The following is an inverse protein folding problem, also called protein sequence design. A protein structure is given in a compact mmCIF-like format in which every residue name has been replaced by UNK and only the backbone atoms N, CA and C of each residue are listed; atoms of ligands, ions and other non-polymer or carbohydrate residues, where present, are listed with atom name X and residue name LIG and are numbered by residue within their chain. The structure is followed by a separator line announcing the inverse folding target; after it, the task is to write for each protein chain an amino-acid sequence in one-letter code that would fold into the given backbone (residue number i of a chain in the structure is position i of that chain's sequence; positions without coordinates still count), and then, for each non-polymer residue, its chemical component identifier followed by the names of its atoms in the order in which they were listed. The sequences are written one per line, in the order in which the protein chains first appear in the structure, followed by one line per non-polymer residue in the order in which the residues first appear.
data_IF_318376191439
#
_entry.id   IF_318376191439
#
_cell.length_a   1.000
_cell.length_b   1.000
_cell.length_c   1.000
_cell.angle_alpha   90.00
_cell.angle_beta   90.00
_cell.angle_gamma   90.00
#
_symmetry.space_group_name_H-M   'P 1'
#
loop_
_entity.id
_entity.type
_entity.pdbx_description
1 polymer ?
#
# COMPACT_ATOMS: atom_id res chain seq x y z
N UNK A 1 21.28 20.44 -2.69
CA UNK A 1 20.47 20.97 -3.99
C UNK A 1 19.27 21.19 -3.78
N UNK A 2 18.56 22.34 -4.24
CA UNK A 2 17.26 22.56 -4.32
C UNK A 2 16.50 22.72 -5.50
N UNK A 3 15.35 22.06 -6.22
CA UNK A 3 14.87 22.02 -7.30
C UNK A 3 13.32 22.39 -6.80
N UNK A 4 13.42 23.92 -7.68
CA UNK A 4 11.95 24.32 -7.81
C UNK A 4 11.59 24.39 -6.57
N UNK A 5 13.06 25.19 -5.75
CA UNK A 5 12.39 25.44 -4.41
C UNK A 5 12.60 24.20 -3.82
N UNK A 6 12.59 23.32 -3.85
CA UNK A 6 12.72 21.80 -2.92
C UNK A 6 13.54 20.94 -2.46
N UNK A 7 14.03 20.80 -1.09
CA UNK A 7 15.04 20.29 -1.01
C UNK A 7 15.07 19.24 -0.30
N UNK A 8 13.28 18.33 -0.21
CA UNK A 8 13.06 16.77 -0.07
C UNK A 8 11.80 16.68 -1.30
N UNK A 9 12.30 15.56 -1.85
CA UNK A 9 11.23 15.63 -3.13
C UNK A 9 11.14 13.88 -3.30
N UNK A 10 10.11 13.17 -3.84
CA UNK A 10 10.08 11.67 -4.03
C UNK A 10 10.48 11.97 -5.39
N UNK A 11 11.45 10.63 -5.53
CA UNK A 11 11.56 9.82 -6.88
C UNK A 11 11.06 8.64 -6.86
N UNK A 12 10.45 8.44 -8.33
CA UNK A 12 10.14 6.87 -8.45
C UNK A 12 10.87 6.12 -9.07
N UNK A 13 11.36 5.25 -8.88
CA UNK A 13 12.19 4.36 -9.93
C UNK A 13 11.80 2.70 -9.90
N UNK A 14 11.55 2.79 -11.54
CA UNK A 14 11.50 1.47 -11.67
C UNK A 14 12.03 0.62 -12.29
N UNK A 15 12.27 -1.17 -12.11
CA UNK A 15 13.78 -1.43 -12.98
C UNK A 15 13.32 -1.83 -14.70
N UNK A 16 13.84 -1.50 -15.59
CA UNK A 16 13.40 -1.38 -16.75
C UNK A 16 14.77 -2.73 -17.72
N UNK A 17 14.19 -3.54 -18.42
CA UNK A 17 15.33 -3.97 -19.14
C UNK A 17 16.00 -3.32 -20.16
N UNK A 18 17.46 -3.30 -20.46
CA UNK A 18 18.33 -2.74 -21.25
C UNK A 18 17.70 -3.31 -22.84
N UNK A 19 17.67 -2.45 -23.82
CA UNK A 19 16.83 -2.67 -25.26
C UNK A 19 17.96 -3.95 -25.63
N UNK A 20 19.20 -4.39 -25.27
CA UNK A 20 19.88 -5.09 -25.65
C UNK A 20 19.91 -6.43 -25.37
N UNK A 21 19.42 -7.38 -26.35
CA UNK A 21 18.88 -9.17 -25.52
C UNK A 21 20.59 -9.88 -25.23
N UNK A 22 21.70 -9.37 -25.31
CA UNK A 22 22.43 -10.05 -25.19
C UNK A 22 23.06 -9.51 -23.62
N UNK A 23 22.24 -7.91 -23.15
CA UNK A 23 22.96 -7.64 -21.56
C UNK A 23 21.93 -8.01 -20.58
N UNK A 24 22.34 -8.81 -19.67
CA UNK A 24 21.22 -9.27 -18.41
C UNK A 24 21.08 -7.84 -17.36
N UNK A 25 22.03 -6.50 -17.75
CA UNK A 25 21.71 -5.67 -16.85
C UNK A 25 20.44 -5.03 -16.76
N UNK A 26 19.80 -4.43 -15.31
CA UNK A 26 18.41 -4.02 -15.20
C UNK A 26 18.91 -2.38 -14.92
N UNK A 27 18.56 -1.09 -16.37
CA UNK A 27 18.24 0.05 -15.81
C UNK A 27 17.09 0.63 -15.30
N UNK A 28 17.41 1.58 -14.83
CA UNK A 28 16.34 2.47 -13.77
C UNK A 28 15.61 3.25 -14.32
N UNK A 29 14.25 3.76 -14.53
CA UNK A 29 13.87 4.50 -15.29
C UNK A 29 12.72 5.09 -14.13
N UNK A 30 13.26 6.76 -13.87
CA UNK A 30 13.08 8.02 -12.77
C UNK A 30 11.85 8.71 -13.05
N UNK A 31 11.23 9.05 -12.21
CA UNK A 31 10.01 10.28 -12.16
C UNK A 31 10.52 11.06 -10.90
N UNK A 32 10.58 12.40 -11.04
CA UNK A 32 10.40 13.28 -9.82
C UNK A 32 9.58 14.23 -10.35
N UNK A 33 8.55 15.01 -9.53
CA UNK A 33 7.91 15.91 -9.96
C UNK A 33 8.00 17.23 -8.77
N UNK A 34 8.02 18.24 -9.59
CA UNK A 34 7.63 19.57 -8.68
C UNK A 34 6.83 20.52 -8.78
N UNK A 35 6.50 20.98 -8.03
CA UNK A 35 4.99 22.54 -7.77
C UNK A 35 6.09 23.48 -7.80
N UNK A 36 5.94 24.77 -8.74
CA UNK A 36 6.63 25.64 -8.85
C UNK A 36 5.88 26.73 -9.73
N UNK A 37 5.40 27.61 -8.61
CA UNK A 37 4.74 29.38 -9.31
C UNK A 37 3.31 28.43 -9.99
N UNK A 38 2.64 27.42 -9.37
CA UNK A 38 1.10 27.03 -9.80
C UNK A 38 1.56 26.14 -11.04
N UNK A 39 2.67 25.71 -11.63
CA UNK A 39 3.35 25.23 -13.09
C UNK A 39 3.52 23.78 -12.17
N UNK A 40 3.32 22.54 -12.57
CA UNK A 40 3.83 21.10 -12.45
C UNK A 40 5.36 21.12 -13.42
N UNK A 41 6.30 20.69 -12.65
CA UNK A 41 7.79 20.19 -13.71
C UNK A 41 7.90 18.97 -13.39
N UNK A 42 8.08 18.30 -14.29
CA UNK A 42 8.30 16.65 -14.15
C UNK A 42 9.72 16.55 -14.81
N UNK A 43 10.49 15.95 -14.50
CA UNK A 43 11.59 15.18 -14.30
C UNK A 43 11.73 13.49 -14.81
N UNK A 44 11.69 13.18 -15.96
CA UNK A 44 11.61 11.65 -16.08
C UNK A 44 12.98 11.32 -16.91
N UNK A 45 13.57 9.97 -16.71
CA UNK A 45 14.65 8.67 -16.95
C UNK A 45 14.21 7.92 -17.41
N UNK A 46 13.77 7.59 -18.65
CA UNK A 46 13.57 6.36 -19.66
C UNK A 46 14.47 5.75 -20.61
N UNK A 47 15.08 4.93 -19.85
CA UNK A 47 15.89 4.08 -21.05
C UNK A 47 17.62 4.78 -20.65
N UNK A 48 17.87 5.70 -19.78
CA UNK A 48 19.29 6.52 -19.61
C UNK A 48 18.76 7.97 -20.24
N UNK A 49 17.80 8.16 -21.40
CA UNK A 49 17.48 9.46 -21.63
C UNK A 49 16.49 10.30 -20.58
N UNK A 50 17.05 11.57 -20.34
CA UNK A 50 16.23 12.53 -19.57
C UNK A 50 15.06 13.62 -20.03
N UNK A 51 14.00 13.22 -20.02
CA UNK A 51 13.28 14.10 -20.18
C UNK A 51 12.75 15.48 -19.27
N UNK A 52 12.23 16.90 -19.72
CA UNK A 52 11.42 17.68 -18.58
C UNK A 52 10.29 18.14 -19.68
N UNK A 53 9.51 17.95 -18.82
CA UNK A 53 8.12 18.35 -18.80
C UNK A 53 7.44 19.77 -17.68
N UNK A 54 6.74 20.76 -18.48
CA UNK A 54 6.25 21.67 -17.91
C UNK A 54 4.93 21.71 -18.19
N UNK A 55 3.79 21.72 -17.21
CA UNK A 55 2.36 21.82 -17.34
C UNK A 55 2.05 22.93 -16.52
N UNK A 56 1.99 24.14 -17.41
CA UNK A 56 1.24 25.04 -16.66
C UNK A 56 0.10 25.54 -15.94
N UNK A 57 -0.41 26.31 -14.53
CA UNK A 57 -1.61 26.00 -13.76
C UNK A 57 -2.06 27.02 -13.84
N UNK A 58 -3.09 27.38 -14.47
CA UNK A 58 -3.70 28.03 -14.59
C UNK A 58 -4.61 28.43 -14.09
N UNK A 59 -5.65 29.29 -12.91
CA UNK A 59 -6.46 30.01 -12.80
C UNK A 59 -7.20 31.20 -13.22
N UNK A 60 -6.73 31.33 -14.18
CA UNK A 60 -7.35 32.28 -14.99
C UNK A 60 -6.83 32.60 -16.75
N UNK A 61 -7.29 31.58 -17.30
CA UNK A 61 -6.40 31.77 -18.59
C UNK A 61 -8.15 31.46 -19.73
N UNK A 62 -8.33 31.75 -20.78
CA UNK A 62 -9.23 31.38 -21.21
C UNK A 62 -8.82 30.39 -22.72
N UNK A 63 -8.11 30.07 -22.39
CA UNK A 63 -7.62 28.90 -23.50
C UNK A 63 -6.60 28.22 -22.83
N UNK A 64 -6.17 26.85 -22.83
CA UNK A 64 -5.37 26.10 -21.74
C UNK A 64 -3.75 26.16 -23.20
N UNK A 65 -2.71 26.76 -21.80
CA UNK A 65 -1.11 26.77 -22.63
C UNK A 65 -1.26 25.12 -22.41
N UNK A 66 -0.38 25.26 -23.70
CA UNK A 66 0.37 23.65 -23.67
C UNK A 66 1.04 23.57 -23.34
N UNK A 67 1.59 21.97 -22.80
CA UNK A 67 2.76 21.71 -21.94
C UNK A 67 4.25 21.28 -22.66
N UNK A 68 4.74 22.02 -22.26
CA UNK A 68 6.14 22.57 -22.71
C UNK A 68 7.33 20.94 -22.54
N UNK A 69 7.48 20.06 -23.24
CA UNK A 69 8.02 18.70 -23.39
C UNK A 69 9.36 18.90 -23.90
N UNK A 70 10.07 18.13 -23.67
CA UNK A 70 11.64 18.58 -24.16
C UNK A 70 12.75 17.18 -23.85
N UNK A 71 13.81 16.89 -24.28
CA UNK A 71 14.72 16.05 -23.66
C UNK A 71 15.64 17.09 -22.90
N UNK A 72 16.77 16.25 -21.87
CA UNK A 72 17.12 17.16 -21.39
C UNK A 72 18.70 16.73 -21.54
N UNK A 73 19.82 17.03 -21.68
CA UNK A 73 20.61 16.64 -21.67
C UNK A 73 21.07 15.13 -21.20
N UNK A 74 21.43 14.28 -21.51
CA UNK A 74 21.99 13.01 -20.43
C UNK A 74 23.24 13.23 -19.46
N UNK A 75 23.16 14.46 -18.98
CA UNK A 75 24.07 14.69 -17.70
C UNK A 75 23.38 15.71 -16.56
N UNK A 76 22.31 16.11 -17.29
CA UNK A 76 21.23 16.63 -15.90
C UNK A 76 20.66 16.10 -14.97
N UNK A 77 19.85 14.85 -15.70
CA UNK A 77 20.02 13.24 -14.53
C UNK A 77 20.42 12.42 -14.30
N UNK A 78 21.10 12.45 -13.41
CA UNK A 78 22.19 10.98 -13.22
C UNK A 78 21.44 9.66 -13.03
N UNK A 79 22.45 8.85 -13.98
CA UNK A 79 22.17 8.07 -13.91
C UNK A 79 21.98 6.97 -12.69
N UNK A 80 20.47 6.59 -12.44
CA UNK A 80 20.14 5.37 -11.10
C UNK A 80 21.34 4.68 -10.96
N UNK A 81 21.87 3.93 -11.73
CA UNK A 81 23.10 2.91 -11.52
C UNK A 81 23.85 3.42 -10.92
N UNK A 82 24.77 4.80 -10.90
CA UNK A 82 25.50 5.50 -10.73
C UNK A 82 25.45 5.99 -9.16
N UNK A 83 24.77 6.06 -8.86
CA UNK A 83 23.86 6.34 -7.16
C UNK A 83 23.87 4.63 -6.84
N UNK A 84 23.45 3.67 -7.30
CA UNK A 84 23.51 2.43 -7.08
C UNK A 84 25.30 1.62 -7.06
N UNK A 85 25.58 2.10 -7.65
CA UNK A 85 27.19 1.73 -7.59
C UNK A 85 28.03 2.35 -6.45
N UNK A 86 27.44 4.18 -6.25
CA UNK A 86 28.11 4.49 -4.92
C UNK A 86 27.85 4.11 -3.83
N UNK A 87 26.80 3.81 -3.26
CA UNK A 87 26.09 2.68 -2.30
C UNK A 87 26.87 1.63 -2.57
N UNK A 88 27.65 0.79 -3.80
CA UNK A 88 27.84 -0.42 -3.58
C UNK A 88 29.10 -0.40 -2.75
N UNK A 89 30.03 0.76 -3.16
CA UNK A 89 31.56 1.03 -2.75
C UNK A 89 31.32 2.02 -0.72
N UNK A 90 29.89 1.90 -0.34
CA UNK A 90 30.06 2.39 0.55
C UNK A 90 30.76 1.97 1.63
N UNK A 91 31.43 2.91 2.93
CA UNK A 91 32.26 2.39 3.59
C UNK A 91 31.57 2.30 5.03
N UNK A 92 32.25 2.00 5.73
CA UNK A 92 31.58 1.99 7.49
C UNK A 92 31.86 3.03 8.20
N UNK A 93 31.17 3.94 9.08
CA UNK A 93 31.37 4.87 9.28
C UNK A 93 32.44 4.59 10.46
N UNK A 94 33.47 4.43 10.58
CA UNK A 94 34.56 4.16 11.82
C UNK A 94 34.96 5.47 13.09
N UNK A 95 34.57 6.64 12.03
CA UNK A 95 35.19 8.02 12.64
C UNK A 95 34.81 9.30 12.49
N UNK A 96 33.59 9.14 11.90
CA UNK A 96 32.82 10.82 11.50
C UNK A 96 31.72 10.87 12.16
N UNK A 97 30.84 10.24 13.24
CA UNK A 97 29.60 10.88 13.68
C UNK A 97 29.93 10.59 15.42
N UNK A 98 29.33 11.56 15.67
CA UNK A 98 29.23 11.58 17.18
C UNK A 98 28.69 10.39 17.70
N UNK A 99 29.07 9.63 18.56
CA UNK A 99 27.80 8.33 19.15
C UNK A 99 26.77 8.58 18.99
N UNK A 100 26.06 9.69 19.50
CA UNK A 100 24.41 10.20 20.06
C UNK A 100 23.84 10.81 18.68
N UNK A 101 24.75 11.29 17.78
CA UNK A 101 23.74 11.82 16.31
C UNK A 101 23.62 10.45 15.53
N UNK A 102 24.21 9.37 15.40
CA UNK A 102 24.75 8.17 15.34
C UNK A 102 23.03 7.14 15.50
N UNK A 103 22.65 7.03 17.00
CA UNK A 103 21.84 6.69 17.25
C UNK A 103 20.44 7.30 16.84
N UNK A 104 20.52 8.67 17.32
CA UNK A 104 19.94 9.37 16.37
C UNK A 104 19.42 9.09 15.44
N UNK A 105 20.22 9.06 13.57
CA UNK A 105 20.38 9.07 12.60
C UNK A 105 19.56 7.66 12.34
N UNK A 106 20.08 7.11 13.19
CA UNK A 106 19.92 5.50 12.60
C UNK A 106 19.89 4.48 14.12
N UNK A 107 19.18 4.61 14.61
CA UNK A 107 18.55 3.36 16.08
C UNK A 107 18.61 2.15 15.67
N UNK A 108 19.40 1.28 16.18
CA UNK A 108 19.92 0.08 16.37
C UNK A 108 20.87 -0.45 14.54
N UNK A 109 20.64 0.74 13.47
CA UNK A 109 21.51 0.08 12.42
C UNK A 109 23.00 0.38 12.52
N UNK A 110 23.79 -0.14 11.62
CA UNK A 110 24.98 0.52 10.72
C UNK A 110 25.02 1.71 9.99
N UNK A 111 25.77 2.55 10.05
CA UNK A 111 26.32 3.95 9.13
C UNK A 111 27.05 3.60 8.44
N UNK A 112 26.57 4.02 6.87
CA UNK A 112 27.78 3.70 5.70
C UNK A 112 27.85 5.38 5.36
N UNK A 113 29.09 5.46 4.45
CA UNK A 113 29.35 6.89 4.03
C UNK A 113 29.27 6.28 2.52
N UNK A 114 29.11 6.94 1.64
CA UNK A 114 29.33 7.20 -0.09
C UNK A 114 29.63 8.38 -0.55
N UNK A 115 30.54 9.01 -1.47
CA UNK A 115 30.75 10.04 -2.08
C UNK A 115 29.83 9.98 -3.80
N UNK A 116 28.75 10.62 -3.23
CA UNK A 116 27.65 10.71 -5.09
C UNK A 116 27.73 12.57 -5.28
N UNK A 117 27.44 12.97 -6.29
CA UNK A 117 27.34 14.50 -6.84
C UNK A 117 28.37 15.41 -6.28
N UNK A 118 29.42 15.22 -5.89
CA UNK A 118 30.21 15.57 -5.23
C UNK A 118 30.06 15.83 -3.51
N UNK A 119 29.25 15.41 -3.14
CA UNK A 119 29.02 15.28 -1.40
C UNK A 119 29.13 13.91 -1.10
N UNK A 120 29.33 14.17 0.48
CA UNK A 120 29.09 12.53 1.01
C UNK A 120 27.59 12.33 1.84
N UNK A 121 26.93 11.17 1.25
CA UNK A 121 25.91 10.56 1.87
C UNK A 121 26.11 10.11 2.50
N UNK A 122 25.35 10.08 4.12
CA UNK A 122 25.39 8.85 5.43
C UNK A 122 23.95 8.25 4.50
N UNK A 123 24.26 6.78 4.57
CA UNK A 123 23.51 5.60 4.70
C UNK A 123 23.04 5.09 6.23
N UNK A 124 22.01 5.29 6.39
CA UNK A 124 22.04 3.89 7.90
C UNK A 124 21.12 3.03 6.85
N UNK A 125 21.72 1.79 7.79
CA UNK A 125 21.78 0.38 7.06
C UNK A 125 21.07 -0.62 8.61
N UNK A 126 19.83 -1.41 8.53
CA UNK A 126 19.32 -1.69 9.65
C UNK A 126 19.51 -3.35 9.05
N UNK A 127 20.19 -4.34 10.06
CA UNK A 127 20.18 -5.30 9.67
C UNK A 127 18.57 -6.37 10.01
N UNK A 128 18.19 -6.87 9.35
CA UNK A 128 17.04 -7.46 9.38
C UNK A 128 17.45 -8.64 10.57
N UNK A 129 16.24 -9.11 11.81
CA UNK A 129 16.29 -10.16 12.50
C UNK A 129 16.48 -11.40 12.49
N UNK A 130 16.52 -11.26 11.03
CA UNK A 130 16.00 -13.13 10.49
C UNK A 130 17.75 -13.68 9.56
N UNK A 131 18.73 -12.80 10.06
CA UNK A 131 19.50 -13.72 8.77
C UNK A 131 20.72 -14.04 9.78
N UNK A 132 20.60 -15.14 10.76
CA UNK A 132 21.55 -15.81 11.54
C UNK A 132 22.71 -16.73 10.20
N UNK A 133 23.35 -16.12 9.22
CA UNK A 133 23.91 -17.00 8.56
C UNK A 133 25.36 -17.10 8.87
N UNK A 134 25.72 -18.50 9.49
CA UNK A 134 26.82 -19.02 9.78
C UNK A 134 28.07 -18.69 8.36
N UNK A 135 29.03 -17.72 9.26
CA UNK A 135 30.66 -17.71 8.89
C UNK A 135 31.11 -18.80 8.16
N UNK A 136 31.32 -19.17 7.08
CA UNK A 136 32.16 -19.76 6.27
C UNK A 136 32.02 -19.82 4.95
N UNK A 137 32.37 -18.81 3.87
CA UNK A 137 32.96 -18.58 2.34
C UNK A 137 33.18 -17.68 1.93
N UNK A 138 34.45 -17.30 1.08
CA UNK A 138 34.47 -16.41 0.94
C UNK A 138 34.13 -16.38 -0.55
N UNK A 139 32.52 -15.12 -0.80
CA UNK A 139 32.10 -15.07 -2.25
C UNK A 139 31.50 -13.68 -1.82
N UNK A 140 31.86 -12.44 -2.95
CA UNK A 140 31.56 -10.64 -2.62
C UNK A 140 29.91 -10.97 -2.23
N UNK A 141 29.87 -10.00 -1.43
CA UNK A 141 28.51 -9.87 -1.36
C UNK A 141 27.81 -9.09 -1.96
N UNK A 142 27.20 -9.70 -2.59
CA UNK A 142 26.10 -9.08 -3.56
C UNK A 142 24.96 -8.35 -2.82
N UNK A 143 24.13 -7.03 -3.36
CA UNK A 143 23.22 -6.01 -2.77
C UNK A 143 22.06 -6.90 -2.00
N UNK A 144 22.14 -8.08 -1.79
CA UNK A 144 21.60 -8.94 -0.75
C UNK A 144 21.11 -8.38 0.57
N UNK A 145 21.86 -6.96 1.30
CA UNK A 145 21.86 -6.60 1.87
C UNK A 145 20.52 -5.65 2.02
N UNK A 146 19.97 -4.93 1.28
CA UNK A 146 19.60 -3.82 0.91
C UNK A 146 17.64 -3.75 0.72
N UNK A 147 17.30 -4.73 1.61
CA UNK A 147 15.96 -5.44 1.07
C UNK A 147 14.62 -5.26 1.97
N UNK A 148 15.24 -4.90 2.89
CA UNK A 148 13.91 -5.20 4.08
C UNK A 148 13.55 -4.35 4.18
N UNK A 149 13.97 -2.80 4.56
CA UNK A 149 13.10 -1.60 5.15
C UNK A 149 12.91 -0.32 3.82
N UNK A 150 13.71 -0.81 3.14
CA UNK A 150 14.23 0.79 2.15
C UNK A 150 15.28 1.07 2.69
N UNK A 151 15.70 2.61 2.36
CA UNK A 151 17.17 3.31 2.98
C UNK A 151 16.86 4.57 2.88
N UNK A 152 17.52 5.27 3.90
CA UNK A 152 17.38 6.95 4.02
C UNK A 152 19.06 6.97 3.79
N UNK A 153 19.11 8.13 3.05
CA UNK A 153 20.28 8.75 2.26
C UNK A 153 19.86 10.13 3.27
N UNK A 154 21.31 10.80 4.12
CA UNK A 154 21.00 11.90 4.71
C UNK A 154 22.65 12.67 4.01
N UNK A 155 22.31 13.74 3.46
CA UNK A 155 23.06 14.99 2.71
C UNK A 155 23.16 15.95 3.07
N UNK A 156 23.91 17.03 3.33
CA UNK A 156 23.52 18.38 3.99
C UNK A 156 23.00 19.16 3.65
N UNK A 157 22.26 18.82 1.85
CA UNK A 157 21.70 19.14 1.36
C UNK A 157 19.91 19.12 1.25
N UNK A 158 19.76 17.70 1.02
CA UNK A 158 18.80 16.90 0.66
C UNK A 158 18.74 15.29 1.55
N UNK A 159 17.83 15.25 1.72
CA UNK A 159 17.80 14.01 2.42
C UNK A 159 16.91 12.55 1.09
N UNK A 160 17.16 11.30 1.23
CA UNK A 160 16.74 10.58 0.15
C UNK A 160 15.72 9.44 0.80
N UNK A 161 14.73 9.30 1.11
CA UNK A 161 13.75 8.02 1.51
C UNK A 161 13.23 7.50 0.48
N UNK A 162 14.00 5.50 0.50
CA UNK A 162 13.52 4.79 -0.20
C UNK A 162 12.61 4.08 0.22
N UNK A 163 11.34 3.66 -0.19
CA UNK A 163 10.51 2.77 0.27
C UNK A 163 9.98 1.56 -0.13
N UNK A 164 10.09 0.54 0.10
CA UNK A 164 10.14 -0.43 -0.41
C UNK A 164 8.63 -1.06 0.01
N UNK A 165 7.74 -1.46 -1.14
CA UNK A 165 6.33 -2.37 -0.80
C UNK A 165 6.80 -3.43 -1.01
N UNK A 166 7.31 -3.99 0.26
CA UNK A 166 7.23 -5.22 0.44
C UNK A 166 5.75 -6.17 1.06
N UNK A 167 6.32 -7.18 0.12
CA UNK A 167 5.51 -8.96 0.89
C UNK A 167 6.01 -9.03 2.00
N UNK A 168 5.93 -9.06 2.84
CA UNK A 168 6.24 -9.84 4.58
C UNK A 168 5.97 -11.00 4.34
N UNK A 169 4.93 -11.28 3.42
CA UNK A 169 4.35 -13.07 4.16
C UNK A 169 3.67 -13.05 5.07
N UNK A 170 3.97 -14.28 5.75
CA UNK A 170 3.38 -14.42 7.22
C UNK A 170 4.13 -14.22 8.05
N UNK A 171 3.93 -13.65 9.36
CA UNK A 171 4.37 -13.55 10.31
C UNK A 171 3.60 -13.35 11.74
N UNK A 172 4.42 -13.66 13.10
CA UNK A 172 4.03 -13.87 14.19
C UNK A 172 3.59 -12.43 14.98
N UNK A 173 3.89 -11.44 14.14
CA UNK A 173 3.73 -9.73 14.66
C UNK A 173 3.27 -9.27 13.50
N UNK A 174 2.66 -8.02 13.87
CA UNK A 174 2.21 -6.67 13.16
C UNK A 174 3.08 -6.05 12.65
N UNK A 175 4.26 -6.37 12.14
CA UNK A 175 5.42 -5.39 11.61
C UNK A 175 4.99 -4.70 11.36
N UNK A 176 3.84 -4.32 10.55
CA UNK A 176 3.89 -2.56 10.13
C UNK A 176 2.57 -1.86 10.65
N UNK A 177 2.12 -2.78 11.91
CA UNK A 177 1.70 -2.00 13.23
C UNK A 177 -0.02 -1.74 12.16
N UNK A 178 -0.59 -2.42 11.21
CA UNK A 178 -1.55 -2.25 10.12
C UNK A 178 -2.65 -2.63 10.99
N UNK A 179 -3.19 -3.64 11.77
CA UNK A 179 -3.89 -4.23 12.65
C UNK A 179 -3.57 -3.47 14.09
N UNK A 180 -2.66 -3.30 14.25
CA UNK A 180 -2.20 -2.69 15.51
C UNK A 180 -2.37 -3.43 16.58
N UNK A 181 -2.11 -3.15 18.64
CA UNK A 181 -1.51 -4.19 19.31
C UNK A 181 -3.49 -4.94 19.75
N UNK A 182 -4.31 -4.24 19.59
CA UNK A 182 -5.37 -4.86 20.27
C UNK A 182 -6.45 -6.15 20.61
N UNK A 183 -5.98 -6.50 18.69
CA UNK A 183 -6.70 -7.85 18.64
C UNK A 183 -6.10 -8.88 19.09
N UNK A 184 -4.82 -8.96 19.17
CA UNK A 184 -4.36 -10.27 19.86
C UNK A 184 -5.17 -10.43 21.53
N UNK A 185 -5.24 -9.38 22.29
CA UNK A 185 -5.98 -9.05 23.43
C UNK A 185 -7.35 -10.03 23.52
N UNK A 186 -8.40 -9.31 22.78
CA UNK A 186 -9.23 -9.88 22.48
C UNK A 186 -9.63 -11.22 21.66
N UNK A 187 -8.91 -12.30 21.44
CA UNK A 187 -9.03 -12.90 20.68
C UNK A 187 -8.80 -14.41 21.61
N UNK A 188 -9.70 -14.91 22.70
CA UNK A 188 -9.74 -15.89 23.57
C UNK A 188 -9.52 -17.10 22.84
N UNK A 189 -10.26 -17.25 21.87
CA UNK A 189 -10.68 -18.22 21.27
C UNK A 189 -9.22 -19.31 20.48
N UNK A 190 -8.34 -18.06 20.06
CA UNK A 190 -7.25 -18.54 19.16
C UNK A 190 -5.98 -19.07 19.89
N UNK A 191 -5.38 -20.34 19.56
CA UNK A 191 -4.24 -20.75 19.82
C UNK A 191 -3.30 -19.95 19.18
N UNK A 192 -2.88 -19.38 18.34
CA UNK A 192 -2.18 -18.48 17.56
C UNK A 192 -2.68 -17.66 16.58
N UNK A 193 -2.01 -16.33 16.63
CA UNK A 193 -2.75 -15.44 15.72
C UNK A 193 -1.09 -14.97 14.37
N UNK A 194 -1.69 -14.72 13.44
CA UNK A 194 -0.97 -14.91 12.32
C UNK A 194 -0.59 -13.49 11.53
N UNK A 195 0.06 -12.91 10.94
CA UNK A 195 -0.08 -11.88 10.17
C UNK A 195 0.38 -12.00 8.92
N UNK A 196 -0.79 -11.62 7.46
CA UNK A 196 -0.19 -11.79 6.18
C UNK A 196 0.05 -10.15 5.89
N UNK A 197 0.91 -10.00 5.09
CA UNK A 197 1.30 -8.46 4.49
C UNK A 197 1.59 -9.00 3.13
N UNK A 198 0.93 -8.34 2.43
CA UNK A 198 1.02 -8.70 0.85
C UNK A 198 1.69 -7.37 0.26
N UNK A 199 2.20 -7.10 -1.20
CA UNK A 199 2.44 -5.99 -1.80
C UNK A 199 1.08 -5.69 -2.60
N UNK A 200 -0.16 -5.52 -2.01
CA UNK A 200 -1.64 -4.87 -2.37
C UNK A 200 -1.42 -3.65 -3.42
N UNK A 201 -0.61 -2.66 -3.23
CA UNK A 201 -0.73 -1.73 -3.80
C UNK A 201 0.19 -2.13 -5.68
N UNK A 202 1.04 -2.91 -5.70
CA UNK A 202 1.34 -3.56 -6.96
C UNK A 202 0.95 -4.49 -7.34
N UNK A 203 -0.17 -5.31 -6.78
CA UNK A 203 -0.60 -6.36 -7.31
C UNK A 203 -2.36 -5.83 -7.51
N UNK A 204 -2.74 -6.53 -8.63
CA UNK A 204 -4.35 -5.77 -8.94
C UNK A 204 -4.84 -7.87 -7.91
N UNK A 205 -6.24 -6.98 -7.70
CA UNK A 205 -6.91 -8.53 -6.44
C UNK A 205 -6.69 -9.78 -7.18
N UNK A 206 -7.61 -9.34 -8.58
CA UNK A 206 -7.83 -10.56 -9.70
C UNK A 206 -6.60 -10.88 -10.26
N UNK A 207 -5.48 -10.61 -9.53
CA UNK A 207 -3.80 -11.59 -10.13
C UNK A 207 -4.32 -12.85 -9.60
N UNK A 208 -3.84 -14.01 -10.50
CA UNK A 208 -4.15 -15.09 -10.11
C UNK A 208 -3.13 -16.04 -9.19
N UNK A 209 -1.61 -14.93 -9.31
CA UNK A 209 -0.68 -15.45 -8.41
C UNK A 209 -0.36 -14.71 -7.38
N UNK A 210 -1.27 -13.70 -7.47
CA UNK A 210 -1.21 -12.64 -6.39
C UNK A 210 -2.29 -13.34 -5.23
N UNK A 211 -3.42 -14.06 -5.75
CA UNK A 211 -4.79 -14.81 -5.15
C UNK A 211 -4.09 -16.08 -4.71
N UNK A 212 -3.20 -16.47 -5.04
CA UNK A 212 -2.32 -18.00 -4.86
C UNK A 212 -1.50 -17.52 -3.51
N UNK A 213 -1.10 -16.56 -3.66
CA UNK A 213 0.15 -16.59 -2.82
C UNK A 213 -0.88 -15.94 -1.66
N UNK A 214 -1.43 -15.45 -1.15
CA UNK A 214 -2.34 -15.32 -0.23
C UNK A 214 -3.03 -16.90 0.50
N UNK A 215 -3.40 -17.66 -0.54
CA UNK A 215 -4.28 -18.77 -0.22
C UNK A 215 -3.20 -19.94 0.36
N UNK A 216 -2.05 -19.69 -0.56
CA UNK A 216 -0.57 -20.50 0.25
C UNK A 216 -0.28 -20.21 1.70
N UNK A 217 -0.20 -18.69 2.10
CA UNK A 217 0.23 -18.26 3.40
C UNK A 217 -1.33 -18.83 4.53
N UNK A 218 -2.67 -18.65 4.09
CA UNK A 218 -3.36 -19.34 5.01
C UNK A 218 -3.62 -20.86 5.24
N UNK A 219 -3.28 -21.30 4.31
CA UNK A 219 -2.82 -22.77 4.51
C UNK A 219 -1.67 -23.02 5.18
N UNK A 220 -0.89 -22.55 5.41
CA UNK A 220 0.15 -22.64 6.81
C UNK A 220 -0.12 -21.85 8.14
N UNK A 221 -1.28 -20.77 8.31
CA UNK A 221 -2.09 -20.50 9.36
C UNK A 221 -2.38 -22.07 10.58
N UNK A 222 -3.07 -22.97 10.17
CA UNK A 222 -3.11 -24.01 10.52
C UNK A 222 -2.88 -25.62 10.20
N UNK A 223 -2.16 -26.21 11.11
CA UNK A 223 -1.34 -27.41 10.60
C UNK A 223 -2.91 -28.28 10.06
N UNK A 224 -3.65 -28.19 10.51
CA UNK A 224 -5.07 -28.70 10.10
C UNK A 224 -5.58 -28.53 8.93
N UNK A 225 -5.38 -28.07 8.37
CA UNK A 225 -5.39 -27.24 6.69
C UNK A 225 -4.98 -28.32 5.87
N UNK A 226 -5.75 -28.45 4.60
CA UNK A 226 -5.36 -29.63 3.67
C UNK A 226 -4.86 -28.73 2.46
N UNK A 227 -3.33 -28.96 2.80
CA UNK A 227 -2.49 -28.51 1.22
C UNK A 227 -2.92 -29.44 -0.13
N UNK A 228 -3.33 -30.12 -0.32
CA UNK A 228 -3.62 -31.26 -1.08
C UNK A 228 -4.84 -30.88 -1.82
N UNK A 229 -5.49 -30.43 -1.20
CA UNK A 229 -7.27 -30.57 -1.62
C UNK A 229 -7.55 -28.60 -1.70
N UNK A 230 -6.65 -27.81 -0.78
CA UNK A 230 -6.66 -26.37 -0.92
C UNK A 230 -7.68 -25.99 -0.05
N UNK A 231 -7.76 -26.82 1.30
CA UNK A 231 -9.05 -26.94 1.90
C UNK A 231 -8.26 -25.96 3.34
N UNK A 232 -8.86 -24.62 3.43
CA UNK A 232 -8.65 -24.16 5.21
C UNK A 232 -9.49 -24.59 6.04
N UNK A 233 -8.67 -25.01 7.34
CA UNK A 233 -9.67 -25.49 8.31
C UNK A 233 -8.71 -25.07 9.84
N UNK A 234 -9.81 -24.81 10.78
CA UNK A 234 -9.77 -24.13 11.82
C UNK A 234 -8.90 -22.76 12.21
N UNK A 235 -9.46 -22.13 11.08
CA UNK A 235 -8.89 -20.80 11.03
C UNK A 235 -9.88 -19.43 10.86
N UNK A 236 -9.86 -18.67 11.55
CA UNK A 236 -10.76 -17.61 11.55
C UNK A 236 -9.69 -16.46 11.16
N UNK A 237 -10.24 -15.96 9.80
CA UNK A 237 -9.62 -15.35 8.51
C UNK A 237 -10.02 -13.85 8.37
N UNK A 238 -9.65 -12.88 8.82
CA UNK A 238 -9.70 -11.74 9.37
C UNK A 238 -9.08 -10.94 7.94
N UNK A 239 -10.21 -10.06 7.40
CA UNK A 239 -9.82 -9.95 6.20
C UNK A 239 -10.35 -8.31 6.03
N UNK A 240 -9.13 -7.71 5.76
CA UNK A 240 -9.60 -5.79 5.74
C UNK A 240 -9.62 -5.13 4.15
N UNK A 241 -10.11 -4.73 3.73
CA UNK A 241 -9.94 -3.34 2.70
C UNK A 241 -10.15 -4.55 1.48
N UNK A 242 -8.95 -4.30 0.30
CA UNK A 242 -8.93 -5.11 -0.86
C UNK A 242 -8.26 -6.61 -0.24
N UNK A 243 -8.05 -7.08 0.65
CA UNK A 243 -7.60 -8.48 1.23
C UNK A 243 -8.56 -9.52 0.82
N UNK A 244 -10.30 -8.80 0.92
CA UNK A 244 -11.33 -9.17 0.99
C UNK A 244 -11.62 -9.58 -0.51
N UNK A 245 -11.40 -8.99 -1.73
CA UNK A 245 -11.54 -9.32 -2.98
C UNK A 245 -10.39 -10.14 -3.45
N UNK A 246 -9.23 -10.40 -2.93
CA UNK A 246 -8.16 -11.24 -3.31
C UNK A 246 -8.62 -12.58 -2.69
N UNK A 247 -9.40 -12.76 -1.46
CA UNK A 247 -9.62 -13.91 -0.78
C UNK A 247 -10.93 -14.44 -1.73
N UNK A 248 -11.82 -13.35 -1.40
CA UNK A 248 -13.07 -13.67 -3.04
C UNK A 248 -12.63 -14.44 -4.14
N UNK A 249 -11.97 -13.60 -4.84
CA UNK A 249 -11.52 -13.89 -6.10
C UNK A 249 -10.64 -15.37 -6.54
N UNK A 250 -10.04 -15.70 -5.26
CA UNK A 250 -9.41 -17.21 -5.06
C UNK A 250 -10.60 -18.32 -5.09
N UNK A 251 -11.45 -17.37 -3.89
CA UNK A 251 -12.20 -19.05 -3.49
C UNK A 251 -13.53 -19.18 -5.33
N UNK A 252 -13.80 -18.08 -5.81
CA UNK A 252 -14.35 -17.88 -6.85
C UNK A 252 -13.83 -18.63 -7.85
N UNK A 253 -12.42 -18.52 -7.99
CA UNK A 253 -11.30 -19.13 -9.02
C UNK A 253 -11.26 -20.93 -9.00
N UNK A 254 -11.87 -21.33 -7.47
CA UNK A 254 -11.63 -22.92 -6.73
C UNK A 254 -10.01 -22.58 -6.57
N UNK A 255 -9.60 -21.43 -6.44
CA UNK A 255 -7.93 -21.57 -5.58
C UNK A 255 -7.58 -22.38 -3.94
N UNK A 256 -8.99 -22.23 -3.40
CA UNK A 256 -9.36 -22.57 -1.66
C UNK A 256 -10.82 -22.83 -1.80
N UNK A 257 -11.31 -23.47 -0.78
CA UNK A 257 -12.17 -23.81 0.29
C UNK A 257 -12.22 -23.18 1.20
N UNK A 258 -13.13 -22.72 2.15
CA UNK A 258 -13.17 -22.67 3.45
C UNK A 258 -13.86 -24.05 3.95
N UNK A 259 -13.52 -24.67 5.18
CA UNK A 259 -14.01 -25.88 5.62
C UNK A 259 -14.84 -25.03 6.84
N UNK A 260 -16.02 -26.05 7.37
CA UNK A 260 -17.11 -25.33 8.31
C UNK A 260 -16.16 -25.07 9.75
N UNK A 261 -15.13 -25.61 9.80
CA UNK A 261 -14.28 -25.06 10.88
C UNK A 261 -13.49 -23.92 10.71
N UNK A 262 -13.60 -23.27 9.53
CA UNK A 262 -13.07 -21.46 9.41
C UNK A 262 -13.85 -20.88 9.22
N UNK A 263 -13.80 -19.93 9.40
CA UNK A 263 -14.08 -18.31 9.32
C UNK A 263 -14.29 -17.51 8.85
N UNK A 264 -14.75 -16.23 8.04
CA UNK A 264 -14.44 -15.48 7.52
C UNK A 264 -15.32 -14.54 7.78
N UNK A 265 -13.96 -13.51 8.41
CA UNK A 265 -14.18 -12.30 9.20
C UNK A 265 -13.90 -10.84 8.27
N UNK A 266 -15.08 -10.16 7.21
CA UNK A 266 -14.60 -8.72 6.03
C UNK A 266 -14.61 -7.68 6.99
N UNK A 267 -13.78 -6.67 6.95
CA UNK A 267 -13.94 -5.38 7.43
C UNK A 267 -13.74 -4.51 6.58
N UNK A 268 -14.54 -3.69 5.46
CA UNK A 268 -14.47 -2.19 4.43
C UNK A 268 -13.78 -2.66 3.66
N UNK A 269 -14.25 -3.96 2.80
CA UNK A 269 -13.85 -4.52 1.53
C UNK A 269 -14.41 -3.86 0.66
N UNK A 270 -13.72 -3.35 -0.45
CA UNK A 270 -14.42 -2.52 -1.76
C UNK A 270 -14.46 -3.53 -3.19
N UNK A 271 -16.01 -4.38 -2.25
CA UNK A 271 -16.66 -5.73 -3.20
C UNK A 271 -17.39 -5.12 -4.49
N UNK A 272 -17.52 -3.61 -4.51
CA UNK A 272 -17.75 -3.07 -5.94
C UNK A 272 -17.12 -2.43 -6.47
N UNK A 273 -15.25 -2.34 -5.63
CA UNK A 273 -14.46 -1.33 -5.91
C UNK A 273 -14.71 0.17 -5.23
N UNK A 274 -14.01 1.05 -5.50
CA UNK A 274 -13.92 2.18 -4.77
C UNK A 274 -13.73 3.41 -5.58
N UNK A 275 -14.91 4.43 -5.53
CA UNK A 275 -15.05 5.81 -5.83
C UNK A 275 -13.39 6.71 -5.70
N UNK A 276 -12.57 6.16 -5.10
CA UNK A 276 -11.18 6.56 -4.92
C UNK A 276 -10.02 5.83 -5.87
N UNK A 277 -10.19 5.07 -6.31
CA UNK A 277 -10.08 4.20 -7.53
C UNK A 277 -10.34 4.99 -8.84
N UNK A 278 -11.50 5.30 -8.69
CA UNK A 278 -12.01 6.48 -9.89
C UNK A 278 -11.43 7.76 -9.83
N UNK A 279 -10.90 8.43 -8.48
CA UNK A 279 -10.42 9.60 -8.31
C UNK A 279 -9.49 9.87 -8.44
N UNK A 280 -8.65 8.70 -8.35
CA UNK A 280 -7.09 8.59 -8.53
C UNK A 280 -6.79 8.36 -10.31
N UNK A 281 -7.98 7.53 -10.99
CA UNK A 281 -7.87 7.37 -12.47
C UNK A 281 -8.23 8.83 -12.99
N UNK A 282 -9.09 9.80 -12.91
CA UNK A 282 -9.70 10.55 -13.27
C UNK A 282 -8.60 11.79 -12.91
N UNK A 283 -7.95 12.02 -11.62
CA UNK A 283 -6.66 12.34 -11.30
C UNK A 283 -5.39 12.36 -12.39
N UNK A 284 -4.95 11.33 -12.83
CA UNK A 284 -3.69 10.76 -13.16
C UNK A 284 -4.37 10.84 -15.05
N UNK A 285 -5.43 11.28 -15.46
CA UNK A 285 -5.75 11.45 -16.82
C UNK A 285 -6.04 12.96 -17.11
N UNK A 286 -6.04 13.67 -16.22
CA UNK A 286 -5.81 15.02 -16.32
C UNK A 286 -7.94 15.42 -16.47
N UNK A 287 -8.84 14.31 -15.99
CA UNK A 287 -10.26 14.99 -15.90
C UNK A 287 -10.58 15.54 -15.31
N UNK A 288 -9.55 15.60 -13.90
CA UNK A 288 -10.20 16.87 -12.75
C UNK A 288 -9.44 17.44 -12.56
N UNK A 289 -10.21 18.84 -12.95
CA UNK A 289 -9.52 20.34 -12.74
C UNK A 289 -9.07 20.57 -11.72
N UNK A 290 -9.77 20.28 -10.87
CA UNK A 290 -8.85 20.38 -9.14
C UNK A 290 -8.05 19.02 -8.35
N UNK A 291 -6.75 18.69 -7.98
CA UNK A 291 -6.08 17.69 -7.39
C UNK A 291 -6.11 17.91 -5.93
N UNK A 292 -6.39 17.53 -4.99
CA UNK A 292 -6.04 17.63 -3.56
C UNK A 292 -4.93 16.64 -3.27
N UNK A 293 -4.14 17.29 -3.18
CA UNK A 293 -2.39 16.55 -3.05
C UNK A 293 -2.36 15.44 -1.64
N UNK A 294 -2.94 16.01 -0.47
CA UNK A 294 -2.84 15.29 0.17
C UNK A 294 -3.67 13.67 0.08
N UNK A 295 -4.59 14.02 -1.03
CA UNK A 295 -5.86 12.54 -1.30
C UNK A 295 -4.30 11.75 -2.60
N UNK A 296 -3.54 12.78 -3.19
CA UNK A 296 -2.58 12.18 -3.70
C UNK A 296 -1.33 10.98 -3.15
N UNK A 297 -1.03 11.61 -1.59
CA UNK A 297 -0.49 10.79 -1.10
C UNK A 297 -0.96 9.66 -0.38
N UNK A 298 -2.83 10.17 0.26
CA UNK A 298 -3.02 8.11 0.26
C UNK A 298 -3.21 7.50 -0.59
N UNK A 299 -3.47 7.67 -1.86
CA UNK A 299 -4.05 6.81 -2.92
C UNK A 299 -2.54 6.30 -3.98
N UNK A 300 -1.68 6.63 -3.56
CA UNK A 300 -0.35 6.51 -3.92
C UNK A 300 0.20 6.99 -5.32
N UNK A 301 0.14 8.19 -5.63
CA UNK A 301 0.01 9.30 -6.78
C UNK A 301 -0.09 8.45 -8.05
N UNK A 302 0.66 9.78 -9.19
CA UNK A 302 0.21 8.88 -10.77
C UNK A 302 1.85 8.10 -10.86
N UNK A 303 1.46 6.84 -12.56
CA UNK A 303 -0.08 6.65 -12.68
C UNK A 303 -0.47 5.97 -11.75
N UNK A 304 -1.54 5.34 -11.98
CA UNK A 304 -2.48 4.75 -10.79
C UNK A 304 -1.21 2.97 -10.58
N UNK A 305 -1.11 2.75 -9.32
CA UNK A 305 -0.22 1.54 -9.22
C UNK A 305 -1.55 0.68 -9.72
N UNK A 306 -0.88 -0.81 -10.22
CA UNK A 306 -1.75 -1.94 -10.36
C UNK A 306 -2.86 -2.61 -9.48
N UNK A 307 -2.15 -2.36 -8.54
CA UNK A 307 -3.11 -2.65 -7.11
C UNK A 307 -4.50 -1.77 -6.51
N UNK A 308 -4.54 -0.37 -6.92
CA UNK A 308 -4.90 0.95 -6.72
C UNK A 308 -5.89 0.71 -7.77
N UNK A 309 -5.28 0.23 -9.29
CA UNK A 309 -5.86 0.37 -10.39
C UNK A 309 -6.89 -0.59 -10.81
N UNK A 310 -6.60 -1.37 -9.65
CA UNK A 310 -7.46 -2.55 -10.17
C UNK A 310 -8.93 -2.81 -8.87
N UNK A 311 -9.22 -1.36 -8.04
CA UNK A 311 -10.38 -1.17 -7.57
C UNK A 311 -11.10 0.05 -8.07
N UNK A 312 -11.02 -0.15 -9.50
CA UNK A 312 -11.99 1.04 -9.85
C UNK A 312 -13.31 0.29 -9.75
N UNK A 313 -14.09 1.13 -9.52
CA UNK A 313 -15.42 0.97 -9.37
C UNK A 313 -16.26 0.33 -9.96
N UNK A 314 -16.95 -1.24 -9.96
CA UNK A 314 -17.90 -2.00 -10.82
C UNK A 314 -18.45 -0.88 -11.67
N UNK A 315 -18.86 -1.56 -12.95
CA UNK A 315 -19.28 -0.52 -14.24
C UNK A 315 -18.65 0.93 -14.75
N UNK A 316 -18.02 1.13 -13.85
CA UNK A 316 -17.43 3.08 -14.15
C UNK A 316 -16.52 2.88 -15.26
N UNK A 317 -16.78 3.65 -15.99
CA UNK A 317 -15.76 4.24 -17.18
C UNK A 317 -14.13 3.77 -16.75
N UNK A 318 -13.73 3.38 -15.98
CA UNK A 318 -12.05 2.84 -15.70
C UNK A 318 -12.32 1.61 -15.10
N UNK A 319 -13.34 0.87 -15.20
CA UNK A 319 -13.69 -0.28 -15.55
C UNK A 319 -13.45 -1.86 -16.46
N UNK A 320 -13.80 -2.53 -16.53
CA UNK A 320 -13.78 -3.12 -18.02
C UNK A 320 -14.53 -4.69 -17.48
N UNK A 321 -15.51 -5.36 -18.91
CA UNK A 321 -16.18 -6.17 -18.32
C UNK A 321 -14.80 -7.26 -17.91
N UNK A 322 -14.17 -7.61 -18.35
CA UNK A 322 -13.56 -9.11 -17.09
C UNK A 322 -13.86 -8.40 -15.25
N UNK A 323 -12.60 -6.92 -15.63
CA UNK A 323 -12.88 -6.70 -14.14
C UNK A 323 -14.05 -6.67 -13.32
N UNK A 324 -15.19 -6.24 -14.25
CA UNK A 324 -16.52 -6.60 -13.65
C UNK A 324 -17.34 -7.82 -13.43
N UNK A 325 -16.78 -8.86 -14.23
CA UNK A 325 -17.02 -10.04 -13.87
C UNK A 325 -16.40 -11.08 -12.62
N UNK A 326 -15.03 -10.40 -12.83
CA UNK A 326 -14.56 -11.17 -11.77
C UNK A 326 -15.08 -10.34 -10.34
N UNK A 327 -15.88 -8.93 -10.61
CA UNK A 327 -16.04 -8.47 -9.24
C UNK A 327 -17.23 -9.14 -8.74
N UNK A 328 -18.26 -10.03 -9.40
CA UNK A 328 -19.24 -10.44 -9.50
C UNK A 328 -19.09 -12.09 -8.87
N UNK A 329 -18.15 -12.51 -9.32
CA UNK A 329 -17.43 -14.08 -9.23
C UNK A 329 -17.23 -13.47 -7.52
N UNK A 330 -16.19 -12.78 -7.14
CA UNK A 330 -15.78 -12.66 -5.84
C UNK A 330 -16.79 -11.89 -4.83
N UNK A 331 -17.63 -11.22 -5.12
CA UNK A 331 -19.38 -11.11 -4.38
C UNK A 331 -19.24 -12.26 -4.04
N UNK A 332 -19.76 -12.74 -5.16
CA UNK A 332 -20.81 -14.42 -5.27
C UNK A 332 -20.28 -15.28 -3.87
N UNK A 333 -18.49 -15.05 -3.84
CA UNK A 333 -17.83 -16.32 -3.07
C UNK A 333 -17.90 -15.61 -1.99
N UNK A 334 -17.77 -14.49 -1.32
CA UNK A 334 -18.10 -13.67 -0.02
C UNK A 334 -19.53 -13.34 0.46
N UNK A 335 -20.34 -13.82 -0.18
CA UNK A 335 -21.84 -13.53 0.19
C UNK A 335 -22.06 -15.07 0.84
N UNK A 336 -21.65 -15.84 -0.19
CA UNK A 336 -21.88 -17.60 0.30
C UNK A 336 -21.22 -17.94 1.75
N UNK A 337 -19.43 -17.09 1.74
CA UNK A 337 -18.97 -17.65 2.82
C UNK A 337 -18.42 -16.88 3.58
N UNK A 338 -18.87 -15.43 3.58
CA UNK A 338 -18.55 -14.56 4.43
C UNK A 338 -19.54 -14.89 6.30
N UNK A 339 -18.70 -14.56 7.64
CA UNK A 339 -19.38 -14.85 8.58
C UNK A 339 -19.57 -14.04 9.32
N UNK A 340 -18.54 -12.77 8.72
CA UNK A 340 -19.28 -11.62 9.70
C UNK A 340 -18.41 -10.62 9.05
N UNK A 341 -19.55 -9.06 9.09
CA UNK A 341 -18.91 -8.07 8.39
C UNK A 341 -19.30 -6.67 8.80
N UNK A 342 -17.91 -5.91 8.60
CA UNK A 342 -18.35 -4.30 9.30
C UNK A 342 -17.78 -4.00 7.93
N UNK A 343 -18.90 -2.48 8.05
CA UNK A 343 -19.30 -1.96 7.48
C UNK A 343 -19.70 -0.22 7.58
N UNK A 344 -19.11 0.28 7.09
CA UNK A 344 -19.35 1.85 7.81
C UNK A 344 -20.63 2.86 6.84
N UNK A 345 -21.48 3.20 7.18
CA UNK A 345 -22.06 4.37 6.74
C UNK A 345 -21.74 6.12 7.14
N UNK A 346 -20.84 6.11 7.92
CA UNK A 346 -20.15 7.39 8.48
C UNK A 346 -18.54 7.19 8.55
N UNK A 347 -17.84 8.20 7.89
CA UNK A 347 -16.15 7.98 7.62
C UNK A 347 -15.72 8.71 9.00
N UNK A 348 -16.76 8.94 10.12
CA UNK A 348 -16.49 10.41 11.25
C UNK A 348 -14.90 9.75 11.94
N UNK A 349 -15.14 8.16 12.32
CA UNK A 349 -13.78 7.43 13.39
C UNK A 349 -14.00 7.69 14.66
N UNK A 350 -12.37 7.54 15.01
CA UNK A 350 -12.22 7.55 16.06
C UNK A 350 -11.34 9.12 16.09
N UNK A 351 -10.82 9.95 17.16
CA UNK A 351 -10.34 10.76 17.03
C UNK A 351 -8.91 10.86 17.12
N UNK A 352 -8.33 11.07 16.22
CA UNK A 352 -6.94 10.33 15.95
C UNK A 352 -6.75 11.58 14.19
N UNK A 353 -5.72 11.72 14.06
CA UNK A 353 -4.46 12.65 13.16
C UNK A 353 -5.32 12.05 11.45
N UNK A 354 -5.38 10.65 11.66
CA UNK A 354 -5.57 10.34 10.10
C UNK A 354 -7.18 10.49 10.36
N UNK A 355 -8.26 10.16 10.95
CA UNK A 355 -9.48 10.79 10.80
C UNK A 355 -9.84 12.28 9.95
N UNK A 356 -9.01 13.20 10.11
CA UNK A 356 -8.66 14.54 9.06
C UNK A 356 -8.44 13.95 8.00
N UNK A 357 -7.32 12.81 7.39
CA UNK A 357 -7.25 12.71 5.86
C UNK A 357 -8.73 12.05 5.41
N UNK A 358 -9.17 10.99 6.16
CA UNK A 358 -10.66 10.22 5.50
C UNK A 358 -11.62 10.89 4.85
N UNK A 359 -11.35 11.82 6.38
CA UNK A 359 -12.79 13.25 6.41
C UNK A 359 -12.40 13.82 4.83
N UNK A 360 -11.41 14.35 4.57
CA UNK A 360 -10.92 14.99 3.70
C UNK A 360 -11.72 14.00 2.32
N UNK A 361 -11.28 12.58 2.13
CA UNK A 361 -11.28 11.69 1.35
C UNK A 361 -12.70 11.85 1.08
N UNK A 362 -13.57 11.24 2.20
CA UNK A 362 -14.66 11.51 1.68
C UNK A 362 -15.85 12.79 1.81
N UNK A 363 -14.83 13.90 1.70
CA UNK A 363 -16.15 15.04 1.34
C UNK A 363 -15.23 16.13 0.18
N UNK A 364 -14.06 14.54 -0.83
CA UNK A 364 -13.49 15.55 -2.10
C UNK A 364 -13.80 13.97 -2.97
N UNK A 365 -13.53 12.88 -2.92
CA UNK A 365 -13.95 11.94 -3.45
C UNK A 365 -15.81 11.89 -4.59
N UNK A 366 -15.73 11.78 -5.35
CA UNK A 366 -17.32 11.76 -5.88
C UNK A 366 -17.86 10.04 -5.47
N UNK A 367 -18.16 9.57 -4.54
CA UNK A 367 -19.02 8.91 -3.74
C UNK A 367 -20.04 8.77 -4.15
N UNK A 368 -20.18 7.42 -4.18
CA UNK A 368 -21.82 7.33 -5.06
C UNK A 368 -22.96 7.42 -4.18
N UNK A 369 -22.60 7.54 -2.70
CA UNK A 369 -23.57 8.01 -1.66
C UNK A 369 -23.16 8.65 -0.61
N UNK A 370 -23.28 9.14 0.35
CA UNK A 370 -22.87 9.82 1.68
C UNK A 370 -22.72 8.64 2.42
N UNK A 371 -22.68 7.78 2.39
CA UNK A 371 -22.30 6.23 3.60
C UNK A 371 -21.20 5.61 2.89
N UNK A 372 -19.77 5.75 3.67
CA UNK A 372 -18.74 5.73 3.18
C UNK A 372 -17.56 5.94 4.52
N UNK A 373 -16.75 4.92 4.19
CA UNK A 373 -15.79 4.65 5.49
C UNK A 373 -14.70 6.09 5.21
N UNK A 374 -14.67 6.59 3.84
CA UNK A 374 -14.21 7.99 3.43
C UNK A 374 -13.13 7.07 2.16
N UNK A 375 -12.86 6.17 2.22
CA UNK A 375 -12.62 5.61 0.54
C UNK A 375 -13.86 4.36 -0.41
N UNK A 376 -14.08 3.67 0.85
CA UNK A 376 -15.01 2.58 0.27
C UNK A 376 -17.08 2.85 0.91
N UNK A 377 -17.39 3.07 0.03
CA UNK A 377 -18.48 3.14 -0.18
C UNK A 377 -19.51 1.88 0.95
N UNK A 378 -20.63 2.34 1.89
CA UNK A 378 -21.29 1.41 2.06
C UNK A 378 -22.00 -0.04 1.24
N UNK A 379 -22.38 0.45 0.19
CA UNK A 379 -22.91 -0.86 -0.74
C UNK A 379 -22.17 -0.98 -1.59
N UNK A 380 -20.81 -0.73 -1.25
CA UNK A 380 -19.43 -1.77 -2.06
C UNK A 380 -19.02 -2.84 -0.76
N UNK A 381 -19.52 -2.23 0.35
CA UNK A 381 -18.37 -3.15 1.62
C UNK A 381 -19.41 -3.98 1.63
N UNK A 382 -21.00 -3.69 1.56
CA UNK A 382 -22.28 -4.90 1.83
C UNK A 382 -22.93 -5.89 0.96
N UNK A 383 -22.12 -5.41 -0.22
CA UNK A 383 -22.10 -5.96 -1.74
C UNK A 383 -22.59 -7.53 -1.16
N UNK A 384 -24.11 -7.58 -2.13
CA UNK A 384 -24.19 -9.52 -1.91
C UNK A 384 -25.28 -10.05 -0.47
N UNK A 385 -24.85 -8.96 0.30
CA UNK A 385 -25.37 -8.96 1.69
C UNK A 385 -27.04 -8.34 1.63
N UNK A 386 -27.76 -8.34 2.31
CA UNK A 386 -28.63 -7.92 2.68
C UNK A 386 -28.84 -6.80 3.52
N UNK A 387 -28.82 -5.37 3.50
CA UNK A 387 -28.79 -4.20 4.06
C UNK A 387 -29.61 -4.71 5.71
N UNK A 388 -30.62 -5.02 5.68
CA UNK A 388 -31.48 -5.38 6.80
C UNK A 388 -30.55 -6.47 7.88
N UNK A 389 -29.61 -6.98 7.55
CA UNK A 389 -28.87 -7.60 8.16
C UNK A 389 -27.74 -6.86 9.03
N UNK A 390 -27.72 -5.83 8.76
CA UNK A 390 -26.86 -4.92 9.46
C UNK A 390 -27.28 -4.04 10.55
N UNK A 391 -27.05 -3.98 11.97
CA UNK A 391 -27.24 -3.61 13.26
C UNK A 391 -26.25 -2.72 13.56
N UNK A 392 -26.43 -2.24 14.07
CA UNK A 392 -26.09 -0.35 14.76
C UNK A 392 -25.08 -1.08 16.04
N UNK A 393 -25.27 -2.29 16.33
CA UNK A 393 -24.56 -2.86 17.31
C UNK A 393 -22.91 -3.58 17.36
N UNK A 394 -22.02 -3.12 18.38
CA UNK A 394 -21.03 -4.40 18.37
C UNK A 394 -21.31 -5.85 18.65
N UNK A 395 -22.55 -6.04 19.24
CA UNK A 395 -23.31 -7.60 19.32
C UNK A 395 -23.65 -8.21 17.65
N UNK A 396 -23.55 -7.63 16.84
CA UNK A 396 -24.72 -7.69 15.34
C UNK A 396 -23.03 -8.56 14.57
N UNK A 397 -23.83 -9.33 14.01
CA UNK A 397 -22.35 -10.23 13.03
C UNK A 397 -22.35 -9.85 11.72
N UNK A 398 -23.52 -9.07 11.27
CA UNK A 398 -23.31 -7.70 10.51
C UNK A 398 -23.25 -6.32 10.73
N UNK A 399 -22.12 -5.64 11.01
CA UNK A 399 -21.89 -4.52 11.78
C UNK A 399 -21.35 -3.06 11.30
N UNK A 400 -23.16 -2.15 11.17
CA UNK A 400 -23.12 -1.23 10.79
C UNK A 400 -22.41 0.01 11.68
N UNK A 401 -21.32 0.99 11.24
CA UNK A 401 -20.63 1.36 12.13
C UNK A 401 -20.37 2.84 11.51
N UNK A 402 -19.34 3.10 11.75
CA UNK A 402 -19.23 5.09 12.00
C UNK A 402 -17.57 4.76 12.06
N UNK A 403 -17.11 4.01 12.29
CA UNK A 403 -15.87 4.08 11.35
C UNK A 403 -14.94 4.67 9.97
N UNK A 404 -13.86 5.24 10.11
CA UNK A 404 -12.98 5.47 9.25
C UNK A 404 -12.63 4.11 8.35
N UNK A 405 -12.11 3.96 7.16
CA UNK A 405 -11.46 2.81 7.08
C UNK A 405 -9.91 2.54 7.86
N UNK A 406 -9.29 3.24 8.19
CA UNK A 406 -8.21 2.59 9.09
C UNK A 406 -8.52 2.34 10.05
N UNK A 407 -9.70 3.04 10.67
CA UNK A 407 -10.35 2.60 12.22
C UNK A 407 -10.96 1.04 12.14
N UNK A 408 -11.24 0.87 10.87
CA UNK A 408 -12.10 -0.65 10.28
C UNK A 408 -10.83 -1.43 10.46
N UNK A 409 -9.81 -1.35 10.48
CA UNK A 409 -8.66 -2.57 10.54
C UNK A 409 -8.72 -2.66 12.35
N UNK A 410 -9.29 -2.25 13.22
CA UNK A 410 -9.08 -2.33 14.77
C UNK A 410 -8.05 -1.68 15.36
N UNK A 411 -7.38 -0.89 14.22
CA UNK A 411 -5.42 -0.38 14.64
C UNK A 411 -5.45 0.22 16.06
N UNK A 412 -6.92 1.36 16.41
CA UNK A 412 -6.70 2.49 17.60
C UNK A 412 -8.04 2.06 18.40
N UNK A 413 -8.35 0.99 18.12
CA UNK A 413 -9.42 0.15 18.93
C UNK A 413 -10.40 0.80 19.11
N UNK A 414 -10.99 0.68 20.17
CA UNK A 414 -12.35 1.50 20.60
C UNK A 414 -12.91 2.22 21.02
N UNK A 415 -14.31 3.00 20.48
CA UNK A 415 -14.66 3.85 21.36
C UNK A 415 -15.27 3.97 22.65
N UNK A 416 -14.90 4.52 23.42
CA UNK A 416 -15.85 4.14 24.94
C UNK A 416 -16.74 4.57 25.33
N UNK A 417 -17.93 5.55 24.16
CA UNK A 417 -18.70 6.03 24.61
C UNK A 417 -20.10 5.69 23.29
N UNK A 418 -19.43 5.30 22.15
CA UNK A 418 -20.14 5.41 21.18
C UNK A 418 -20.09 3.45 20.73
N UNK A 419 -20.95 3.02 20.38
CA UNK A 419 -21.29 1.63 20.01
C UNK A 419 -21.40 1.11 18.60
N UNK A 420 -21.39 2.44 17.28
CA UNK A 420 -21.09 2.31 16.50
C UNK A 420 -19.58 2.50 15.79
N UNK A 421 -18.38 2.47 16.96
CA UNK A 421 -17.18 2.82 16.63
C UNK A 421 -16.31 1.91 17.82
N UNK A 422 -16.91 0.37 17.92
CA UNK A 422 -16.01 -0.31 18.58
C UNK A 422 -15.94 -2.20 17.67
N UNK A 423 -14.82 -1.77 16.96
CA UNK A 423 -14.09 -3.07 16.00
C UNK A 423 -13.83 -3.98 16.71
N UNK A 424 -12.90 -3.45 17.72
CA UNK A 424 -12.31 -4.66 19.05
C UNK A 424 -13.42 -5.22 19.64
N UNK A 425 -14.43 -4.75 20.24
CA UNK A 425 -15.82 -5.10 20.97
C UNK A 425 -16.49 -6.00 19.83
N UNK A 426 -16.26 -5.46 18.93
CA UNK A 426 -17.41 -6.27 17.74
C UNK A 426 -16.45 -7.92 17.52
N UNK A 427 -15.50 -7.80 17.46
CA UNK A 427 -14.78 -9.02 17.04
C UNK A 427 -14.36 -9.67 18.00
N UNK A 428 -14.22 -9.72 19.14
CA UNK A 428 -14.38 -10.04 20.73
C UNK A 428 -16.00 -10.84 21.07
N UNK A 429 -16.78 -10.06 20.53
CA UNK A 429 -18.19 -11.18 20.57
C UNK A 429 -18.82 -12.01 19.21
N UNK A 430 -18.25 -12.24 18.31
CA UNK A 430 -18.28 -12.76 17.11
C UNK A 430 -17.19 -14.41 17.65
N UNK A 431 -16.35 -14.06 18.78
CA UNK A 431 -15.70 -15.33 19.12
C UNK A 431 -16.54 -16.15 20.22
#
# INVERSE_FOLDING_TARGET
MYVHGASTFDVVATPAPRSSPTDNSVVYNGLASFEEDGDTHEYSLVDGTAYYTRRPGGTNATAPTPAESGCLPSHFVPPIETVLSAIHNAKAVTHHVASIAAETMCPGGSLLVFPFAGEDFVLCSKRSSSSVVSSGSSRSPGLSWLQDDGFKFFGSDMNIDVKSSKDYGLTEDDSTNYFGSKIPDHSPCCSSIKYITLATQLNAWNNATFQKRLVDLVLQVSDSSDVATRTIKDTIIVAHSMANLVLGGAIASGMTILDTTSTWVGTSGPMEGSMGSNYLYETCDGALTVVVSGLMKLFGGCPPKPGRASLAYQGSNYSNAKLDHDFTAAQAAYSTNVSAVLCSKNHTGLATIQAAIYKLAANVVPHKSPYNDGIVEFESCSMGLPDEQFGSSSKSKFYETSLNHVDAAFRYGDSLFNDKKRPVKWFECLL
#
